data_IF_728487713673
#
_entry.id   IF_728487713673
#
_cell.length_a   1.000
_cell.length_b   1.000
_cell.length_c   1.000
_cell.angle_alpha   90.00
_cell.angle_beta   90.00
_cell.angle_gamma   90.00
#
_symmetry.space_group_name_H-M   'P 1'
#
loop_
_entity.id
_entity.type
_entity.pdbx_description
1 polymer ?
#
# COMPACT_ATOMS: atom_id res chain seq x y z
N UNK A 1 0.09 20.82 33.23
CA UNK A 1 1.05 20.25 32.83
C UNK A 1 1.31 20.43 31.52
N UNK A 2 2.19 20.85 30.58
CA UNK A 2 2.27 20.60 29.25
C UNK A 2 3.54 19.46 29.13
N UNK A 3 3.26 18.48 28.17
CA UNK A 3 4.39 17.39 28.30
C UNK A 3 4.87 17.91 27.92
N UNK A 4 6.37 17.54 27.82
CA UNK A 4 7.50 18.18 26.93
C UNK A 4 7.82 17.27 26.31
N UNK A 5 7.42 17.19 25.12
CA UNK A 5 7.71 16.06 24.00
C UNK A 5 9.23 15.73 23.34
N UNK A 6 10.20 16.64 23.66
CA UNK A 6 11.43 16.29 23.19
C UNK A 6 12.46 16.10 24.44
N UNK A 7 11.75 15.90 25.71
CA UNK A 7 12.84 15.56 27.05
C UNK A 7 13.02 13.68 26.64
N UNK A 8 14.42 13.85 26.37
CA UNK A 8 15.23 12.88 26.08
C UNK A 8 15.14 11.30 26.68
N UNK A 9 14.37 11.22 27.97
CA UNK A 9 13.72 10.20 28.18
C UNK A 9 12.61 9.77 28.20
N UNK A 10 11.58 10.69 27.71
CA UNK A 10 10.56 10.40 26.94
C UNK A 10 10.43 9.91 25.27
N UNK A 11 11.53 10.55 24.46
CA UNK A 11 12.07 10.37 23.64
C UNK A 11 12.51 9.19 23.32
N UNK A 12 13.61 8.42 23.99
CA UNK A 12 14.00 7.10 24.10
C UNK A 12 12.70 5.77 24.32
N UNK A 13 11.96 6.12 25.39
CA UNK A 13 10.36 5.12 25.16
C UNK A 13 10.16 5.32 23.56
N UNK A 14 9.77 6.16 22.96
CA UNK A 14 9.09 6.27 22.25
C UNK A 14 9.76 5.95 20.71
N UNK A 15 11.17 5.95 20.92
CA UNK A 15 11.93 4.84 19.93
C UNK A 15 11.91 3.54 19.97
N UNK A 16 12.01 3.11 21.39
CA UNK A 16 11.52 1.62 21.87
C UNK A 16 9.98 1.58 21.56
N UNK A 17 8.88 2.07 21.53
CA UNK A 17 7.71 1.57 21.66
C UNK A 17 8.06 1.96 19.91
N UNK A 18 8.22 2.42 18.99
CA UNK A 18 8.06 2.64 17.95
C UNK A 18 9.30 0.87 17.05
N UNK A 19 10.12 0.61 17.45
CA UNK A 19 10.89 -0.78 17.26
C UNK A 19 10.08 -1.56 17.34
N UNK A 20 9.68 -1.80 18.82
CA UNK A 20 8.77 -2.90 18.94
C UNK A 20 7.24 -2.86 18.38
N UNK A 21 6.90 -1.91 17.73
CA UNK A 21 5.63 -2.13 16.84
C UNK A 21 6.06 -2.23 15.56
N UNK A 22 7.57 -2.10 14.80
CA UNK A 22 7.78 -2.57 14.07
C UNK A 22 8.24 -4.26 13.55
N UNK A 23 8.87 -4.20 14.68
CA UNK A 23 9.02 -5.90 14.85
C UNK A 23 7.94 -6.90 14.77
N UNK A 24 6.51 -6.30 16.03
CA UNK A 24 5.45 -7.24 15.93
C UNK A 24 4.86 -6.80 14.62
N UNK A 25 4.15 -5.70 14.05
CA UNK A 25 3.67 -5.86 12.77
C UNK A 25 4.54 -5.98 11.65
N UNK A 26 5.49 -5.60 11.22
CA UNK A 26 5.96 -6.11 10.38
C UNK A 26 6.87 -7.39 9.86
N UNK A 27 7.03 -7.61 11.22
CA UNK A 27 8.20 -8.58 11.28
C UNK A 27 7.50 -10.02 11.64
N UNK A 28 6.27 -9.99 12.17
CA UNK A 28 5.38 -10.70 12.90
C UNK A 28 4.38 -11.21 11.93
N UNK A 29 2.96 -10.07 12.24
CA UNK A 29 2.03 -10.26 11.48
C UNK A 29 2.24 -10.27 9.85
N UNK A 30 3.43 -9.83 8.93
CA UNK A 30 3.32 -9.78 7.88
C UNK A 30 4.08 -11.00 7.26
N UNK A 31 4.61 -11.53 7.81
CA UNK A 31 5.09 -12.64 7.53
C UNK A 31 4.21 -13.98 7.96
N UNK A 32 3.62 -14.11 8.67
CA UNK A 32 2.43 -14.76 8.92
C UNK A 32 1.89 -14.48 7.92
N UNK A 33 1.37 -13.68 7.09
CA UNK A 33 0.30 -13.07 5.92
C UNK A 33 0.99 -13.32 4.76
N UNK A 34 1.83 -13.59 4.88
CA UNK A 34 3.35 -14.20 3.70
C UNK A 34 2.86 -15.47 3.56
N UNK A 35 3.08 -16.14 4.39
CA UNK A 35 3.05 -17.75 4.57
C UNK A 35 1.78 -18.13 4.28
N UNK A 36 0.84 -17.68 4.79
CA UNK A 36 -0.41 -18.35 4.55
C UNK A 36 -1.02 -17.79 3.24
N UNK A 37 -0.75 -17.16 2.39
CA UNK A 37 -0.76 -16.97 1.18
C UNK A 37 -0.06 -17.65 -0.18
N UNK A 38 1.16 -18.12 0.19
CA UNK A 38 1.95 -18.93 -0.73
C UNK A 38 1.24 -20.12 -1.54
N UNK A 39 0.32 -20.56 -0.81
CA UNK A 39 -0.50 -21.75 -1.44
C UNK A 39 -1.06 -21.38 -2.45
N UNK A 40 -1.72 -20.13 -2.79
CA UNK A 40 -2.42 -19.17 -3.31
C UNK A 40 -1.50 -18.23 -4.43
N UNK A 41 -0.77 -17.76 -4.07
CA UNK A 41 0.67 -17.74 -5.15
C UNK A 41 1.34 -18.41 -5.29
N UNK A 42 1.40 -19.17 -5.51
CA UNK A 42 2.08 -20.67 -6.62
C UNK A 42 1.37 -21.27 -6.98
N UNK A 43 -0.34 -21.20 -7.03
CA UNK A 43 -1.07 -21.12 -7.74
C UNK A 43 -1.66 -20.44 -8.97
N UNK A 44 -1.30 -19.15 -8.51
CA UNK A 44 -1.50 -17.93 -9.29
C UNK A 44 -0.11 -17.50 -10.72
N UNK A 45 1.21 -17.83 -10.04
CA UNK A 45 2.23 -18.42 -11.11
C UNK A 45 2.01 -19.55 -11.93
N UNK A 46 1.76 -20.68 -11.16
CA UNK A 46 1.89 -21.86 -11.85
C UNK A 46 0.29 -21.73 -12.75
N UNK A 47 -0.26 -21.27 -12.59
CA UNK A 47 -1.72 -21.18 -13.71
C UNK A 47 -1.18 -20.19 -15.38
N UNK A 48 -0.10 -19.49 -15.54
CA UNK A 48 0.49 -19.18 -16.18
C UNK A 48 1.00 -20.65 -17.94
N UNK A 49 1.05 -21.45 -17.31
CA UNK A 49 1.55 -22.70 -18.60
C UNK A 49 -0.06 -23.17 -18.91
N UNK A 50 -1.07 -23.46 -18.67
CA UNK A 50 -1.86 -24.44 -18.08
C UNK A 50 -3.33 -24.63 -18.97
N UNK A 51 -3.40 -23.46 -19.54
CA UNK A 51 -5.07 -22.72 -20.70
C UNK A 51 -4.51 -22.24 -21.68
N UNK A 52 -4.77 -22.65 -23.06
CA UNK A 52 -4.14 -22.05 -24.40
C UNK A 52 -5.65 -20.79 -24.41
N UNK A 53 -5.74 -19.98 -23.54
CA UNK A 53 -7.21 -19.39 -23.99
C UNK A 53 -5.72 -17.76 -23.77
N UNK A 54 -5.59 -17.00 -25.29
CA UNK A 54 -5.38 -15.81 -24.83
C UNK A 54 -5.46 -15.02 -23.94
N UNK A 55 -4.32 -15.19 -22.47
CA UNK A 55 -4.36 -14.14 -21.61
C UNK A 55 -4.15 -12.42 -22.10
N UNK A 56 -5.15 -11.60 -21.67
CA UNK A 56 -5.47 -10.71 -21.86
C UNK A 56 -3.96 -9.52 -21.47
N UNK A 57 -3.11 -8.60 -22.23
CA UNK A 57 -2.05 -7.90 -21.44
C UNK A 57 -2.24 -7.72 -19.78
N UNK A 58 -3.40 -7.06 -20.06
CA UNK A 58 -4.09 -6.54 -18.21
C UNK A 58 -4.06 -7.36 -17.42
N UNK A 59 -4.34 -8.49 -17.50
CA UNK A 59 -4.36 -9.81 -16.27
C UNK A 59 -2.94 -10.40 -16.35
N UNK A 60 -2.40 -10.18 -17.10
CA UNK A 60 -0.91 -10.46 -16.28
C UNK A 60 -0.48 -9.33 -15.86
N UNK A 61 -0.42 -8.06 -16.32
CA UNK A 61 0.01 -6.55 -15.52
C UNK A 61 -0.58 -6.75 -14.30
N UNK A 62 -2.13 -6.82 -13.70
CA UNK A 62 -2.58 -7.09 -12.47
C UNK A 62 -2.53 -8.48 -11.73
N UNK A 63 -1.89 -9.42 -11.97
CA UNK A 63 -0.90 -10.25 -11.32
C UNK A 63 0.40 -10.09 -11.34
N UNK A 64 1.37 -9.59 -12.10
CA UNK A 64 2.59 -9.00 -12.12
C UNK A 64 2.52 -8.21 -10.55
N UNK A 65 1.62 -7.15 -10.74
CA UNK A 65 1.26 -6.05 -9.53
C UNK A 65 1.22 -6.45 -7.95
N UNK A 66 0.13 -7.81 -7.98
CA UNK A 66 -0.35 -7.85 -7.05
C UNK A 66 0.92 -9.04 -6.63
N UNK A 67 1.90 -9.81 -6.96
CA UNK A 67 2.98 -10.25 -7.05
C UNK A 67 4.04 -9.48 -6.20
N UNK A 68 4.34 -8.50 -6.83
CA UNK A 68 5.32 -7.34 -7.01
C UNK A 68 4.96 -6.66 -5.48
N UNK A 69 3.64 -6.13 -5.31
CA UNK A 69 3.16 -5.27 -3.96
C UNK A 69 3.60 -6.41 -2.79
N UNK A 70 3.16 -7.79 -2.67
CA UNK A 70 3.62 -8.60 -1.60
C UNK A 70 5.09 -9.10 -1.41
N UNK A 71 6.02 -9.59 -2.15
CA UNK A 71 7.25 -9.43 -2.18
C UNK A 71 8.16 -8.45 -2.30
N UNK A 72 7.61 -7.15 -2.73
CA UNK A 72 8.06 -5.59 -2.51
C UNK A 72 8.36 -5.58 -0.56
N UNK A 73 7.08 -5.82 -0.13
CA UNK A 73 6.71 -5.67 1.08
C UNK A 73 7.66 -6.39 2.45
N UNK A 74 8.09 -7.61 1.50
CA UNK A 74 9.13 -8.64 2.25
C UNK A 74 10.26 -8.20 2.03
N UNK A 75 10.67 -7.86 1.11
CA UNK A 75 11.98 -7.29 0.84
C UNK A 75 12.42 -5.51 1.74
N UNK A 76 10.90 -4.85 1.49
CA UNK A 76 10.92 -3.57 2.53
C UNK A 76 11.29 -3.63 3.51
N UNK A 77 10.34 -4.52 4.69
CA UNK A 77 10.86 -5.38 5.88
C UNK A 77 12.30 -6.05 6.28
N UNK A 78 12.38 -6.94 5.25
CA UNK A 78 14.00 -6.99 5.65
C UNK A 78 14.93 -6.63 5.56
N UNK A 79 14.62 -5.25 4.77
CA UNK A 79 15.70 -4.08 4.57
C UNK A 79 15.43 -3.44 5.51
N UNK A 80 14.60 -3.20 6.74
CA UNK A 80 14.17 -2.33 7.30
C UNK A 80 14.81 -2.91 8.97
N UNK A 81 14.63 -4.42 8.90
CA UNK A 81 15.13 -4.91 9.33
C UNK A 81 16.52 -4.89 9.63
N UNK A 82 17.47 -5.18 8.65
CA UNK A 82 18.60 -5.11 7.94
C UNK A 82 19.42 -3.91 8.89
N UNK A 83 18.41 -2.80 8.84
CA UNK A 83 19.21 -1.70 9.55
C UNK A 83 19.01 -0.98 10.70
N UNK A 84 17.80 -1.56 11.76
CA UNK A 84 17.62 -1.50 12.67
C UNK A 84 18.50 -2.46 13.86
N UNK A 85 19.14 -3.61 13.11
CA UNK A 85 19.65 -4.18 13.67
C UNK A 85 21.34 -4.17 13.29
N UNK A 86 21.40 -3.15 12.65
CA UNK A 86 23.08 -3.26 12.35
C UNK A 86 23.72 -2.50 13.61
N UNK A 87 24.57 -3.22 13.92
CA UNK A 87 25.71 -2.66 14.83
C UNK A 87 26.66 -1.67 14.59
N UNK A 88 27.15 -0.97 15.01
CA UNK A 88 28.13 0.09 15.12
C UNK A 88 29.32 -0.21 14.64
N UNK A 89 29.50 -1.68 13.99
CA UNK A 89 30.50 -1.95 13.55
C UNK A 89 30.51 -2.40 12.05
N UNK A 90 29.06 -2.10 11.59
CA UNK A 90 28.28 -2.40 9.97
C UNK A 90 28.44 -0.83 9.43
N UNK A 91 30.15 -0.43 8.48
CA UNK A 91 29.75 1.01 8.12
C UNK A 91 28.67 0.72 6.75
N UNK A 92 27.39 0.81 7.29
CA UNK A 92 26.09 1.05 6.21
C UNK A 92 25.61 2.55 6.17
N UNK A 93 25.96 2.80 4.64
CA UNK A 93 25.79 4.08 4.41
C UNK A 93 23.99 4.78 4.69
N UNK A 94 24.09 5.25 5.83
CA UNK A 94 22.29 5.24 6.48
C UNK A 94 21.65 5.98 5.35
N UNK A 95 22.28 7.28 4.61
CA UNK A 95 21.85 7.44 3.75
C UNK A 95 20.81 6.87 1.90
N UNK A 96 22.09 5.77 1.82
CA UNK A 96 21.82 4.71 1.01
C UNK A 96 20.48 4.02 1.45
N UNK A 97 20.93 2.90 2.73
CA UNK A 97 20.12 2.16 3.01
C UNK A 97 18.89 2.99 3.64
N UNK A 98 18.57 3.99 3.72
CA UNK A 98 17.28 4.77 4.37
C UNK A 98 16.41 4.52 2.69
N UNK A 99 17.41 5.90 1.95
CA UNK A 99 16.61 5.63 0.49
C UNK A 99 16.51 4.28 -0.82
N UNK A 100 17.23 3.39 -0.10
CA UNK A 100 16.40 2.07 -0.70
C UNK A 100 15.50 1.82 0.17
N UNK A 101 15.03 1.50 1.46
CA UNK A 101 13.99 1.49 1.98
C UNK A 101 12.52 1.81 1.73
N UNK A 102 12.94 3.33 1.74
CA UNK A 102 12.09 4.28 1.51
C UNK A 102 11.96 3.94 -0.34
N UNK A 103 12.60 3.96 -0.82
CA UNK A 103 12.11 3.45 -2.11
C UNK A 103 11.24 2.00 -2.25
N UNK A 104 11.07 1.12 -1.59
CA UNK A 104 10.69 -0.41 -1.69
C UNK A 104 9.57 0.27 -1.06
N UNK A 105 9.16 0.93 0.20
CA UNK A 105 8.04 1.86 0.62
C UNK A 105 7.18 1.92 -0.25
N UNK A 106 7.34 3.11 -1.20
CA UNK A 106 6.66 4.03 -1.95
C UNK A 106 5.89 3.15 -3.20
N UNK A 107 7.19 2.61 -3.68
CA UNK A 107 6.85 1.43 -4.64
C UNK A 107 5.31 0.63 -4.32
N UNK A 108 5.69 -0.34 -2.96
CA UNK A 108 4.81 -0.36 -2.52
C UNK A 108 3.59 0.10 -2.41
N UNK A 109 3.12 1.41 -1.75
CA UNK A 109 1.85 1.82 -1.72
C UNK A 109 1.33 2.45 -2.98
N UNK A 110 2.25 3.16 -4.19
CA UNK A 110 1.77 3.36 -5.82
C UNK A 110 1.51 2.01 -6.10
N UNK A 111 1.81 0.51 -6.32
CA UNK A 111 1.28 -0.17 -6.73
C UNK A 111 -0.17 -1.10 -5.77
N UNK A 112 0.09 -0.78 -4.53
CA UNK A 112 -1.52 -1.18 -4.07
C UNK A 112 -2.84 0.31 -4.42
N UNK A 113 -2.43 1.31 -4.46
CA UNK A 113 -3.38 2.14 -5.25
C UNK A 113 -3.28 1.63 -6.70
N UNK A 114 -2.68 1.04 -7.15
CA UNK A 114 -3.14 0.98 -8.81
C UNK A 114 -3.56 -0.27 -8.74
N UNK A 115 -3.49 -1.14 -7.80
CA UNK A 115 -4.42 -2.19 -7.34
C UNK A 115 -5.82 -2.21 -7.40
N UNK A 116 -6.37 -0.86 -6.45
CA UNK A 116 -7.40 -0.34 -6.46
C UNK A 116 -7.89 0.44 -7.53
N UNK A 117 -7.26 1.20 -7.75
CA UNK A 117 -7.70 2.10 -9.56
C UNK A 117 -7.95 1.18 -10.71
N UNK A 118 -6.92 0.25 -10.72
CA UNK A 118 -7.81 -0.62 -11.88
C UNK A 118 -9.36 -1.35 -11.47
N UNK A 119 -9.75 -1.71 -10.41
CA UNK A 119 -10.95 -1.94 -9.86
C UNK A 119 -12.07 -0.82 -10.31
N UNK A 120 -11.98 0.36 -9.66
CA UNK A 120 -11.94 1.56 -9.83
C UNK A 120 -12.95 2.02 -11.28
N UNK A 121 -11.61 1.68 -12.92
CA UNK A 121 -11.77 2.02 -14.07
C UNK A 121 -12.63 0.78 -14.59
N UNK A 122 -12.63 -0.29 -13.91
CA UNK A 122 -13.59 -1.29 -14.17
C UNK A 122 -15.24 -1.09 -14.29
N UNK A 123 -15.55 -0.57 -12.66
CA UNK A 123 -16.91 -0.44 -12.18
C UNK A 123 -17.40 0.89 -13.00
N UNK A 124 -16.51 1.43 -13.71
CA UNK A 124 -16.73 2.63 -14.12
C UNK A 124 -16.75 2.94 -15.87
N UNK A 125 -16.85 1.23 -15.89
CA UNK A 125 -16.81 0.55 -17.38
C UNK A 125 -15.74 1.66 -18.54
N UNK A 126 -14.63 1.83 -18.02
CA UNK A 126 -13.44 2.31 -19.01
C UNK A 126 -13.86 4.18 -18.81
N UNK A 127 -15.00 4.50 -18.83
CA UNK A 127 -15.41 6.27 -18.44
C UNK A 127 -13.72 6.79 -18.58
N UNK A 128 -13.54 7.27 -20.02
CA UNK A 128 -12.41 7.94 -20.76
C UNK A 128 -12.06 9.11 -19.22
N UNK A 129 -13.30 9.86 -18.62
CA UNK A 129 -12.69 10.81 -18.03
C UNK A 129 -12.34 10.33 -16.63
N UNK A 130 -12.71 9.55 -16.06
CA UNK A 130 -12.72 8.83 -14.77
C UNK A 130 -11.25 7.61 -15.13
N UNK A 131 -11.16 7.17 -16.09
CA UNK A 131 -9.59 6.44 -15.78
C UNK A 131 -8.82 7.65 -15.85
N UNK A 132 -8.66 8.89 -16.95
CA UNK A 132 -8.05 9.77 -17.10
C UNK A 132 -7.85 10.31 -15.46
N UNK A 133 -8.75 10.55 -14.78
CA UNK A 133 -8.69 11.49 -13.16
C UNK A 133 -7.62 10.12 -12.50
N UNK A 134 -8.15 8.70 -12.50
CA UNK A 134 -7.36 7.56 -11.85
C UNK A 134 -5.84 8.13 -12.18
N UNK A 135 -5.45 8.22 -13.31
CA UNK A 135 -3.85 7.63 -14.15
C UNK A 135 -3.14 9.21 -13.88
N UNK A 136 -4.06 10.48 -13.70
CA UNK A 136 -3.47 11.74 -13.05
C UNK A 136 -3.50 11.72 -11.73
N UNK A 137 -4.22 11.08 -10.89
CA UNK A 137 -3.90 10.78 -9.66
C UNK A 137 -2.87 9.92 -9.41
N UNK A 138 -2.56 8.74 -9.69
CA UNK A 138 -1.42 7.84 -9.81
C UNK A 138 -0.21 8.56 -9.76
N UNK A 139 -0.07 9.21 -11.30
CA UNK A 139 0.80 9.91 -11.72
C UNK A 139 1.25 11.11 -10.92
N UNK A 140 0.62 12.04 -10.03
CA UNK A 140 0.39 13.20 -9.40
C UNK A 140 1.56 12.14 -7.65
N UNK A 141 0.67 11.74 -7.40
CA UNK A 141 1.40 10.63 -6.10
C UNK A 141 3.39 9.79 -6.36
N UNK A 142 3.19 9.44 -7.47
CA UNK A 142 4.32 8.77 -7.52
C UNK A 142 5.41 10.13 -8.00
N UNK A 143 5.20 11.32 -8.54
CA UNK A 143 5.53 12.32 -8.48
C UNK A 143 6.41 12.92 -7.36
N UNK A 144 5.10 13.02 -6.27
CA UNK A 144 5.44 13.19 -5.03
C UNK A 144 6.74 12.23 -4.63
N UNK A 145 6.41 10.95 -4.30
CA UNK A 145 6.94 9.90 -4.26
C UNK A 145 9.06 10.06 -4.63
N UNK A 146 8.97 9.88 -5.42
CA UNK A 146 10.44 10.41 -6.33
C UNK A 146 10.84 11.60 -5.85
N UNK A 147 9.94 12.61 -5.62
CA UNK A 147 10.46 13.91 -4.60
C UNK A 147 11.23 13.45 -2.98
N UNK A 148 10.50 12.98 -2.90
CA UNK A 148 10.66 12.32 -1.41
C UNK A 148 11.96 12.25 -1.41
N UNK A 149 11.93 10.69 -2.03
CA UNK A 149 13.13 9.71 -1.95
C UNK A 149 14.49 10.69 -2.83
N UNK A 150 14.38 11.36 -3.20
CA UNK A 150 15.78 12.70 -3.70
C UNK A 150 16.33 13.87 -2.72
N UNK A 151 15.03 14.06 -1.69
CA UNK A 151 15.23 15.18 -0.62
C UNK A 151 15.61 14.83 0.39
N UNK A 152 15.74 13.19 0.72
CA UNK A 152 15.29 12.26 1.93
C UNK A 152 17.27 12.23 2.13
N UNK A 153 17.37 13.13 3.49
CA UNK A 153 18.74 13.27 4.46
C UNK A 153 18.70 12.26 5.17
N UNK A 154 19.56 11.05 6.01
CA UNK A 154 19.82 10.40 6.97
C UNK A 154 21.33 10.59 7.53
N UNK A 155 21.22 10.73 8.80
CA UNK A 155 22.40 10.43 9.74
C UNK A 155 22.62 9.68 10.53
N UNK A 156 23.81 8.91 10.73
CA UNK A 156 23.84 8.05 11.60
C UNK A 156 23.92 8.89 13.25
N UNK A 157 23.02 8.12 13.80
CA UNK A 157 23.07 9.17 15.18
C UNK A 157 23.95 7.78 16.28
N UNK A 158 24.87 8.56 16.79
CA UNK A 158 26.02 7.61 18.20
C UNK A 158 24.87 7.44 19.19
N UNK A 159 23.90 8.12 19.91
CA UNK A 159 23.71 7.70 21.12
C UNK A 159 22.50 7.03 20.99
N UNK A 160 21.57 6.56 19.88
CA UNK A 160 20.49 5.30 20.14
C UNK A 160 21.27 4.81 18.61
N UNK A 161 22.59 4.64 18.19
CA UNK A 161 23.29 3.73 18.11
C UNK A 161 21.55 3.23 16.10
N UNK A 162 21.44 4.19 15.54
CA UNK A 162 20.39 4.02 14.71
C UNK A 162 20.87 4.95 13.31
N UNK A 163 20.61 4.62 12.39
CA UNK A 163 20.09 5.91 11.50
C UNK A 163 18.88 6.84 11.53
N UNK A 164 19.21 7.84 11.82
CA UNK A 164 17.63 9.41 11.83
C UNK A 164 17.67 9.65 10.45
N UNK A 165 16.58 10.05 10.21
CA UNK A 165 15.99 10.89 9.36
C UNK A 165 15.96 12.11 9.71
N UNK A 166 16.94 12.93 9.01
CA UNK A 166 17.28 14.36 9.55
C UNK A 166 15.69 15.45 9.41
N UNK A 167 14.62 14.93 8.68
CA UNK A 167 13.57 15.96 8.39
C UNK A 167 12.38 15.10 7.93
N UNK A 168 11.60 14.47 9.01
CA UNK A 168 10.41 13.84 9.10
C UNK A 168 9.19 14.78 7.82
N UNK A 169 9.03 15.99 8.12
CA UNK A 169 8.27 17.01 8.07
C UNK A 169 8.32 17.29 6.21
N UNK A 170 9.33 16.56 5.47
CA UNK A 170 9.35 17.08 4.61
C UNK A 170 8.17 15.88 3.52
N UNK A 171 8.27 15.37 4.64
CA UNK A 171 7.15 13.95 3.70
C UNK A 171 5.42 14.75 3.93
N UNK A 172 5.04 15.65 4.73
CA UNK A 172 3.63 15.94 4.76
C UNK A 172 3.10 16.33 3.42
N UNK A 173 3.35 16.84 2.54
CA UNK A 173 2.97 17.19 1.60
C UNK A 173 2.35 15.55 0.41
N UNK A 174 3.70 14.50 0.58
CA UNK A 174 3.46 13.45 -0.26
C UNK A 174 2.65 12.71 0.82
N UNK A 175 2.72 12.78 1.90
CA UNK A 175 1.32 11.55 2.54
C UNK A 175 -0.06 12.29 2.83
N UNK A 176 -0.22 13.76 2.60
CA UNK A 176 -1.39 14.58 2.58
C UNK A 176 -1.85 14.08 1.01
N UNK A 177 -0.92 14.30 -0.27
CA UNK A 177 -1.62 14.00 -1.28
C UNK A 177 -1.94 12.23 -1.75
N UNK A 178 -0.83 11.21 -1.03
CA UNK A 178 -1.43 10.09 -0.99
C UNK A 178 -2.73 9.84 0.07
N UNK A 179 -3.16 10.43 0.42
CA UNK A 179 -4.17 9.92 1.11
C UNK A 179 -5.82 10.98 0.64
N UNK A 180 -5.16 11.76 0.09
CA UNK A 180 -6.00 13.00 -0.99
C UNK A 180 -6.57 11.67 -2.15
N UNK A 181 -5.89 11.05 -2.88
CA UNK A 181 -5.55 10.43 -3.95
C UNK A 181 -6.25 9.08 -3.65
N UNK A 182 -6.10 8.33 -2.43
CA UNK A 182 -6.61 7.15 -2.05
C UNK A 182 -7.79 7.41 -1.30
N UNK A 183 -8.46 8.72 -0.94
CA UNK A 183 -10.02 9.02 -0.66
C UNK A 183 -10.43 9.09 -2.12
N UNK A 184 -9.72 9.48 -3.10
CA UNK A 184 -10.54 9.75 -4.12
C UNK A 184 -11.29 8.48 -4.87
N UNK A 185 -9.81 7.93 -5.01
CA UNK A 185 -10.04 6.03 -5.03
C UNK A 185 -10.93 5.41 -4.59
N UNK A 186 -11.21 5.39 -3.34
CA UNK A 186 -12.33 4.94 -2.25
C UNK A 186 -14.07 5.88 -2.62
N UNK A 187 -13.58 6.85 -2.75
CA UNK A 187 -15.26 7.36 -3.28
C UNK A 187 -15.74 7.31 -4.42
N UNK A 188 -14.84 7.48 -5.77
CA UNK A 188 -14.72 7.00 -6.89
C UNK A 188 -15.20 5.41 -7.18
N UNK A 189 -14.82 4.49 -6.20
CA UNK A 189 -15.39 3.24 -6.26
C UNK A 189 -16.59 2.61 -5.53
N UNK A 190 -16.71 3.84 -4.26
CA UNK A 190 -18.04 4.15 -3.79
C UNK A 190 -19.63 4.26 -4.68
N UNK A 191 -18.84 5.60 -5.16
CA UNK A 191 -20.05 5.90 -6.43
C UNK A 191 -20.33 5.33 -7.12
N UNK A 192 -18.95 4.46 -7.90
CA UNK A 192 -19.28 3.56 -9.27
C UNK A 192 -20.06 2.33 -8.82
N UNK A 193 -19.91 1.67 -7.53
CA UNK A 193 -21.03 1.08 -7.00
C UNK A 193 -22.25 1.18 -6.75
N UNK A 194 -22.13 2.32 -5.99
CA UNK A 194 -24.11 2.49 -5.85
C UNK A 194 -24.76 3.01 -7.10
N UNK A 195 -24.12 3.45 -8.07
CA UNK A 195 -24.86 3.52 -9.45
C UNK A 195 -25.59 2.06 -9.91
N UNK A 196 -24.58 1.38 -9.96
CA UNK A 196 -24.89 0.03 -10.36
C UNK A 196 -25.58 -0.95 -9.28
N UNK A 197 -25.89 -0.45 -8.27
CA UNK A 197 -27.13 -1.08 -7.40
C UNK A 197 -28.34 -0.80 -7.96
N UNK A 198 -28.88 0.65 -8.97
CA UNK A 198 -30.04 0.78 -9.18
C UNK A 198 -30.09 -0.21 -10.87
N UNK A 199 -28.87 -0.36 -10.95
CA UNK A 199 -29.22 -0.85 -12.55
C UNK A 199 -29.33 -2.34 -12.59
N UNK A 200 -28.33 -3.23 -11.79
CA UNK A 200 -28.15 -4.77 -11.59
C UNK A 200 -29.39 -5.49 -10.74
N UNK A 201 -30.12 -5.98 -11.53
CA UNK A 201 -31.09 -7.13 -10.66
C UNK A 201 -30.14 -8.66 -10.11
N UNK A 202 -28.70 -8.47 -10.31
CA UNK A 202 -28.10 -9.43 -10.16
C UNK A 202 -27.41 -9.51 -8.87
N UNK A 203 -27.78 -10.18 -7.62
CA UNK A 203 -28.05 -10.19 -5.94
C UNK A 203 -26.40 -11.09 -5.87
N UNK A 204 -25.85 -11.66 -6.52
CA UNK A 204 -24.42 -12.31 -6.56
C UNK A 204 -23.51 -11.64 -5.67
N UNK A 205 -22.78 -11.16 -7.34
CA UNK A 205 -21.71 -10.55 -7.25
C UNK A 205 -21.88 -9.37 -6.66
N UNK A 206 -22.46 -8.82 -6.77
CA UNK A 206 -23.05 -6.86 -6.30
C UNK A 206 -22.63 -7.42 -4.72
N UNK A 207 -23.65 -8.14 -3.98
CA UNK A 207 -23.48 -8.41 -2.49
C UNK A 207 -21.80 -8.99 -2.11
N UNK A 208 -20.82 -9.42 -2.90
CA UNK A 208 -20.05 -9.78 -2.63
C UNK A 208 -18.71 -8.61 -2.89
N UNK A 209 -18.60 -7.69 -3.73
CA UNK A 209 -18.32 -6.46 -3.96
C UNK A 209 -18.43 -5.81 -2.94
N UNK A 210 -19.68 -5.17 -2.38
CA UNK A 210 -20.26 -4.81 -1.66
C UNK A 210 -19.84 -4.76 0.12
N UNK A 211 -19.66 -6.14 0.27
CA UNK A 211 -19.36 -6.52 1.56
C UNK A 211 -17.91 -6.55 2.42
N UNK A 212 -17.23 -7.32 1.12
CA UNK A 212 -15.86 -7.80 1.60
C UNK A 212 -14.83 -6.85 0.79
N UNK A 213 -15.01 -6.47 -0.27
CA UNK A 213 -14.28 -5.23 -1.07
C UNK A 213 -14.00 -3.95 -0.34
N UNK A 214 -15.56 -3.64 0.09
CA UNK A 214 -15.21 -2.37 1.35
C UNK A 214 -15.00 -2.49 2.34
N UNK A 215 -14.95 -3.54 3.15
CA UNK A 215 -14.31 -3.58 4.58
C UNK A 215 -12.74 -3.42 4.29
N UNK A 216 -12.03 -3.71 3.56
CA UNK A 216 -10.92 -4.08 3.51
C UNK A 216 -10.27 -2.36 2.54
N UNK A 217 -11.23 -1.77 2.05
CA UNK A 217 -10.77 -0.07 1.62
C UNK A 217 -10.91 0.50 2.97
N UNK A 218 -11.85 0.81 3.30
CA UNK A 218 -12.22 1.40 4.93
C UNK A 218 -10.98 1.17 6.06
N UNK A 219 -10.60 -0.04 5.93
CA UNK A 219 -9.51 -0.52 6.44
C UNK A 219 -8.36 0.24 6.26
N UNK A 220 -8.12 0.09 5.14
CA UNK A 220 -6.91 0.95 3.98
C UNK A 220 -6.92 2.61 5.01
N UNK A 221 -7.75 3.27 4.39
CA UNK A 221 -8.24 4.74 4.59
C UNK A 221 -8.16 4.82 5.85
N UNK A 222 -9.00 4.35 7.31
CA UNK A 222 -8.30 4.43 8.12
C UNK A 222 -7.31 4.24 8.80
N UNK A 223 -6.34 3.35 8.57
CA UNK A 223 -4.76 3.15 8.73
C UNK A 223 -4.26 4.60 8.26
N UNK A 224 -4.24 5.18 7.18
CA UNK A 224 -3.98 6.66 7.11
C UNK A 224 -3.90 8.04 7.80
N UNK A 225 -5.19 7.53 7.61
CA UNK A 225 -5.80 9.33 8.96
C UNK A 225 -4.70 9.11 10.47
N UNK A 226 -4.45 8.05 11.29
CA UNK A 226 -3.84 8.74 12.03
C UNK A 226 -2.30 8.86 11.91
N UNK A 227 -1.68 8.30 10.78
CA UNK A 227 -0.53 8.76 9.93
C UNK A 227 0.09 10.56 9.75
N UNK A 228 -1.33 10.92 9.02
CA UNK A 228 -1.23 12.28 8.69
C UNK A 228 -1.39 13.16 9.81
N UNK A 229 -2.58 12.72 11.02
CA UNK A 229 -2.92 13.50 11.98
C UNK A 229 -1.21 13.77 12.32
N UNK A 230 -0.83 12.51 13.07
CA UNK A 230 0.58 12.51 14.12
C UNK A 230 1.74 13.53 12.98
N UNK A 231 1.95 13.16 11.61
CA UNK A 231 2.83 13.98 10.76
C UNK A 231 2.34 15.48 10.65
N UNK A 232 1.06 15.95 11.29
CA UNK A 232 0.80 17.02 10.96
C UNK A 232 0.59 17.83 12.53
N UNK A 233 0.65 16.93 13.65
CA UNK A 233 0.70 17.48 14.95
C UNK A 233 2.20 17.86 15.01
N UNK A 234 3.65 17.07 15.02
CA UNK A 234 4.80 17.52 14.49
C UNK A 234 5.28 17.51 15.73
N UNK A 235 5.17 16.69 16.76
CA UNK A 235 5.14 16.18 18.37
C UNK A 235 6.90 15.91 18.76
N UNK A 236 7.40 15.22 18.00
CA UNK A 236 8.59 14.65 17.52
C UNK A 236 8.94 13.65 16.69
N UNK A 237 9.84 13.02 16.20
CA UNK A 237 10.57 12.61 14.61
C UNK A 237 9.50 11.04 14.77
N UNK A 238 10.10 10.64 16.36
CA UNK A 238 9.33 9.24 16.58
C UNK A 238 7.86 9.11 16.74
N UNK A 239 7.27 10.02 16.80
CA UNK A 239 6.28 10.04 16.79
C UNK A 239 5.53 10.20 16.01
N UNK A 240 5.93 10.89 15.07
CA UNK A 240 5.60 11.67 13.60
C UNK A 240 5.63 10.03 12.59
N UNK A 241 6.45 8.73 12.36
CA UNK A 241 6.56 8.39 11.84
C UNK A 241 6.57 6.89 12.12
N UNK A 242 5.90 6.83 13.38
CA UNK A 242 5.25 5.49 13.99
C UNK A 242 4.38 5.04 13.51
N UNK A 243 3.10 5.42 12.58
CA UNK A 243 1.85 4.68 12.57
C UNK A 243 2.61 4.33 10.71
N UNK A 244 3.48 4.93 9.81
CA UNK A 244 4.16 4.66 8.97
C UNK A 244 4.30 2.72 8.11
N UNK A 245 4.75 2.09 9.13
CA UNK A 245 5.07 0.78 9.47
C UNK A 245 3.68 0.35 9.39
N UNK A 246 2.76 0.42 9.92
CA UNK A 246 1.61 -0.40 10.59
C UNK A 246 0.40 -0.26 8.81
N UNK A 247 0.87 1.60 8.43
CA UNK A 247 -0.48 1.98 7.71
C UNK A 247 0.30 0.72 6.43
N UNK A 248 1.43 0.81 6.24
CA UNK A 248 2.11 0.12 4.67
C UNK A 248 1.75 -1.63 5.38
N UNK A 249 1.26 -2.10 5.95
CA UNK A 249 1.27 -3.52 6.38
C UNK A 249 -0.07 -3.28 6.08
N UNK A 250 -1.33 -2.48 6.43
CA UNK A 250 -2.17 -2.72 6.66
C UNK A 250 -2.91 -2.22 5.16
N UNK A 251 -2.65 -1.44 4.38
CA UNK A 251 -2.99 -0.89 2.48
C UNK A 251 -2.26 -2.25 2.17
N UNK A 252 -0.92 -2.77 2.74
CA UNK A 252 -0.58 -4.16 1.50
C UNK A 252 -1.46 -5.28 1.76
N UNK A 253 -1.91 -5.44 2.55
CA UNK A 253 -2.60 -6.63 3.15
C UNK A 253 -4.33 -6.44 2.60
N UNK A 254 -4.66 -5.26 2.64
CA UNK A 254 -6.51 -5.12 2.34
C UNK A 254 -6.37 -5.04 0.68
N UNK A 255 -5.18 -4.09 0.07
CA UNK A 255 -5.14 -4.66 -1.14
C UNK A 255 -4.98 -6.19 -2.09
N UNK A 256 -4.27 -7.06 -1.26
CA UNK A 256 -4.09 -8.42 -2.04
C UNK A 256 -4.98 -9.26 -1.19
N UNK A 257 -5.97 -9.04 0.08
CA UNK A 257 -6.94 -9.73 -0.06
C UNK A 257 -7.72 -9.63 -0.27
N UNK A 258 -8.11 -8.15 -0.82
CA UNK A 258 -9.14 -7.72 -2.07
C UNK A 258 -8.87 -8.53 -3.06
N UNK A 259 -7.95 -8.31 -4.11
CA UNK A 259 -7.44 -9.08 -4.87
C UNK A 259 -7.98 -11.00 -4.49
N UNK A 260 -7.18 -11.42 -4.02
CA UNK A 260 -7.21 -12.93 -3.69
C UNK A 260 -9.22 -13.52 -3.59
N UNK A 261 -9.92 -12.63 -3.13
CA UNK A 261 -11.54 -12.61 -2.83
C UNK A 261 -11.67 -12.84 -4.06
N UNK A 262 -11.93 -11.92 -4.80
CA UNK A 262 -12.08 -11.20 -6.47
C UNK A 262 -11.45 -12.87 -7.18
N UNK A 263 -9.75 -13.25 -7.05
CA UNK A 263 -9.73 -14.27 -7.89
C UNK A 263 -10.57 -15.46 -7.38
N UNK A 264 -10.55 -15.64 -6.24
CA UNK A 264 -11.37 -17.08 -5.79
C UNK A 264 -12.89 -16.87 -6.40
N UNK A 265 -13.93 -16.15 -6.21
CA UNK A 265 -15.28 -16.16 -6.63
C UNK A 265 -15.69 -16.30 -8.17
N UNK A 266 -14.66 -16.04 -9.27
CA UNK A 266 -15.05 -16.01 -10.84
C UNK A 266 -13.81 -16.06 -11.49
N UNK A 267 -13.03 -17.39 -11.80
CA UNK A 267 -11.70 -17.00 -12.64
C UNK A 267 -11.78 -16.27 -14.08
N UNK A 268 -13.23 -16.86 -15.08
CA UNK A 268 -13.58 -16.17 -15.98
C UNK A 268 -14.23 -14.78 -15.92
N UNK A 269 -15.02 -14.26 -14.94
CA UNK A 269 -15.37 -12.92 -14.75
C UNK A 269 -14.38 -12.08 -14.93
N UNK A 270 -13.17 -11.90 -13.89
CA UNK A 270 -12.13 -11.60 -13.51
C UNK A 270 -11.04 -11.46 -14.94
N UNK A 271 -11.11 -12.42 -15.75
CA UNK A 271 -10.75 -12.19 -17.47
C UNK A 271 -11.25 -11.59 -18.14
N UNK A 272 -13.21 -11.52 -18.10
CA UNK A 272 -13.85 -10.92 -19.10
C UNK A 272 -14.00 -9.69 -18.29
N UNK A 273 -13.78 -8.97 -17.33
CA UNK A 273 -13.52 -7.82 -16.98
C UNK A 273 -12.01 -6.79 -17.05
N UNK A 274 -11.09 -7.44 -17.14
CA UNK A 274 -9.40 -7.38 -17.79
C UNK A 274 -9.44 -7.37 -19.29
N UNK A 275 -10.14 -8.52 -19.72
CA UNK A 275 -10.27 -8.81 -21.22
C UNK A 275 -11.72 -8.80 -22.21
N UNK A 276 -12.41 -7.88 -22.64
CA UNK A 276 -13.30 -8.24 -23.40
C UNK A 276 -14.68 -8.52 -22.87
N UNK A 277 -15.48 -7.23 -22.51
CA UNK A 277 -16.99 -7.30 -23.40
C UNK A 277 -16.52 -6.80 -24.47
N UNK A 278 -16.23 -6.86 -25.57
CA UNK A 278 -16.44 -6.37 -27.10
C UNK A 278 -17.42 -7.92 -28.00
N UNK A 279 -18.77 -7.61 -27.57
CA UNK A 279 -20.08 -8.20 -27.83
C UNK A 279 -21.11 -8.57 -26.69
N UNK A 280 -21.82 -7.00 -26.56
CA UNK A 280 -22.98 -7.29 -26.74
C UNK A 280 -24.14 -7.08 -27.60
N UNK A 281 -24.95 -7.61 -28.53
CA UNK A 281 -25.22 -7.50 -29.45
C UNK A 281 -26.71 -7.31 -28.99
N UNK A 282 -27.68 -5.83 -29.09
CA UNK A 282 -28.79 -5.31 -29.06
C UNK A 282 -29.07 -4.77 -27.76
#
# INVERSE_FOLDING_TARGET
MAIDWNDPTTLAEQYLAFLKSHYTVATGFYLWEVVNGIPFDWHVVKREGTEGKKQTVSALFTKSVYLACRYLTLASVISADAGFGATKSSQVNCEVWMRATMTFSYLIFELASILIAIRVITIWNRHRVMTALCVAGLALQLGYYIREIVREEAKWDPTNVTCLVLSAQTNRPTVTVTLAVDMFLLISMLVGLWRWRDASCGRGLWSLLWQQGLIWLAVATLAEIPTVVLLWLNLNQAMDVIFFTPEMIIVVVAATRMYRILWSYDPAAYISTLGLERNLPT
#
